data_IF_804574365789
#
_entry.id   IF_804574365789
#
_cell.length_a   1.000
_cell.length_b   1.000
_cell.length_c   1.000
_cell.angle_alpha   90.00
_cell.angle_beta   90.00
_cell.angle_gamma   90.00
#
_symmetry.space_group_name_H-M   'P 1'
#
loop_
_entity.id
_entity.type
_entity.pdbx_description
1 polymer ?
#
# COMPACT_ATOMS: atom_id res chain seq x y z
N UNK A 1 12.16 9.49 -24.67
CA UNK A 1 12.01 10.08 -23.30
C UNK A 1 12.83 9.31 -22.04
N UNK A 2 12.86 10.87 -21.43
CA UNK A 2 13.54 10.49 -20.19
C UNK A 2 12.73 9.76 -19.29
N UNK A 3 13.75 9.59 -18.07
CA UNK A 3 13.15 9.06 -16.88
C UNK A 3 12.87 10.41 -16.08
N UNK A 4 12.02 10.43 -14.88
CA UNK A 4 11.81 11.36 -14.12
C UNK A 4 13.21 10.92 -12.46
N UNK A 5 13.11 9.79 -12.26
CA UNK A 5 13.98 8.54 -11.60
C UNK A 5 14.55 7.48 -11.78
N UNK A 6 15.58 7.63 -11.42
CA UNK A 6 16.56 6.40 -11.71
C UNK A 6 17.22 5.83 -10.51
N UNK A 7 16.88 4.71 -10.24
CA UNK A 7 17.89 3.94 -9.12
C UNK A 7 18.52 3.01 -9.32
N UNK A 8 19.30 2.63 -9.33
CA UNK A 8 20.31 1.43 -9.71
C UNK A 8 21.20 0.99 -8.68
N UNK A 9 20.78 -0.16 -8.17
CA UNK A 9 21.64 -1.41 -7.22
C UNK A 9 21.13 -0.40 -5.77
N UNK A 10 20.31 -0.50 -5.12
CA UNK A 10 20.05 0.80 -4.33
C UNK A 10 20.19 -0.26 -3.17
N UNK A 11 21.13 0.05 -2.10
CA UNK A 11 20.77 -1.11 -0.98
C UNK A 11 20.96 -0.48 0.28
N UNK A 12 20.34 -0.69 1.28
CA UNK A 12 20.37 -0.56 2.85
C UNK A 12 20.16 -1.57 3.82
N UNK A 13 20.51 -1.32 4.65
CA UNK A 13 20.34 -2.31 5.83
C UNK A 13 20.13 -1.47 7.36
N UNK A 14 19.62 -2.29 8.07
CA UNK A 14 19.20 -1.85 9.48
C UNK A 14 19.73 -2.52 10.46
N UNK A 15 20.87 -2.69 10.70
CA UNK A 15 21.38 -3.88 11.94
C UNK A 15 21.71 -5.12 10.78
N UNK A 16 20.88 -6.32 11.57
CA UNK A 16 21.17 -7.31 10.94
C UNK A 16 19.39 -7.21 9.54
N UNK A 17 18.98 -6.46 9.48
CA UNK A 17 17.53 -5.99 8.33
C UNK A 17 18.29 -5.53 7.36
N UNK A 18 18.31 -6.31 5.82
CA UNK A 18 18.64 -5.85 4.96
C UNK A 18 16.93 -5.36 4.03
N UNK A 19 16.92 -3.55 4.51
CA UNK A 19 15.53 -3.35 4.00
C UNK A 19 15.32 -3.21 2.45
N UNK A 20 16.53 -2.86 1.50
CA UNK A 20 17.09 -2.73 0.13
C UNK A 20 18.05 -3.65 -0.32
N UNK A 21 17.54 -4.38 -1.21
CA UNK A 21 18.92 -5.77 -1.76
C UNK A 21 19.05 -5.31 -3.66
N UNK A 22 20.11 -4.16 -3.89
CA UNK A 22 20.14 -4.03 -5.12
C UNK A 22 19.26 -3.70 -6.43
N UNK A 23 17.80 -2.56 -5.31
CA UNK A 23 16.51 -2.37 -5.80
C UNK A 23 16.96 -1.40 -6.67
N UNK A 24 16.59 -1.59 -8.53
CA UNK A 24 16.78 -1.13 -9.84
C UNK A 24 15.47 -0.11 -9.75
N UNK A 25 15.11 0.88 -10.05
CA UNK A 25 13.92 1.50 -10.48
C UNK A 25 13.76 2.36 -11.36
N UNK A 26 13.22 2.60 -12.39
CA UNK A 26 12.95 3.54 -13.44
C UNK A 26 11.93 4.08 -13.84
N UNK A 27 11.31 5.23 -13.47
CA UNK A 27 10.05 6.34 -13.59
C UNK A 27 10.15 7.18 -14.76
N UNK A 28 8.95 6.68 -15.91
CA UNK A 28 9.05 7.82 -16.96
C UNK A 28 9.04 8.66 -16.62
N UNK A 29 9.20 9.94 -17.53
CA UNK A 29 8.52 11.71 -17.38
C UNK A 29 7.14 11.65 -17.82
N UNK A 30 5.95 11.84 -16.78
CA UNK A 30 4.74 11.99 -16.91
C UNK A 30 4.17 11.24 -16.55
N UNK A 31 4.38 10.02 -15.81
CA UNK A 31 3.72 8.90 -15.49
C UNK A 31 3.51 8.70 -14.27
N UNK A 32 2.41 7.64 -13.90
CA UNK A 32 2.58 7.50 -12.71
C UNK A 32 2.99 6.22 -12.25
N UNK A 33 4.30 5.82 -11.46
CA UNK A 33 4.15 4.96 -10.99
C UNK A 33 3.71 3.95 -9.78
N UNK A 34 3.16 3.18 -9.69
CA UNK A 34 2.90 2.44 -8.07
C UNK A 34 3.71 1.57 -8.18
N UNK A 35 4.31 1.42 -6.55
CA UNK A 35 5.20 1.04 -5.73
C UNK A 35 4.65 0.01 -5.01
N UNK A 36 4.24 -1.14 -5.22
CA UNK A 36 3.46 -2.31 -4.49
C UNK A 36 4.57 -3.03 -4.11
N UNK A 37 3.91 -3.41 -2.48
CA UNK A 37 4.56 -4.92 -2.06
C UNK A 37 3.69 -4.97 -0.68
N UNK A 38 4.23 -6.14 0.33
CA UNK A 38 3.80 -6.03 1.17
C UNK A 38 4.21 -4.76 2.33
N UNK A 39 4.03 -5.15 3.51
CA UNK A 39 4.01 -4.37 5.04
C UNK A 39 6.11 -5.11 4.97
N UNK A 40 6.95 -4.00 5.37
CA UNK A 40 8.35 -4.22 5.68
C UNK A 40 8.80 -4.76 4.17
N UNK A 41 8.52 -4.79 2.87
CA UNK A 41 9.28 -4.70 1.68
C UNK A 41 10.18 -4.04 1.51
N UNK A 42 10.35 -3.01 1.91
CA UNK A 42 11.19 -1.81 1.30
C UNK A 42 10.81 -0.50 0.96
N UNK A 43 9.62 -0.90 0.68
CA UNK A 43 9.34 0.79 0.01
C UNK A 43 9.56 2.18 0.40
N UNK A 44 8.69 2.14 1.72
CA UNK A 44 9.05 3.38 2.55
C UNK A 44 10.85 4.08 2.62
N UNK A 45 11.80 2.73 2.63
CA UNK A 45 12.78 2.71 2.62
C UNK A 45 13.50 3.46 1.36
N UNK A 46 13.04 3.30 0.54
CA UNK A 46 13.27 3.20 -1.04
C UNK A 46 12.46 4.74 -1.45
N UNK A 47 11.58 5.22 -0.67
CA UNK A 47 11.26 6.82 -1.06
C UNK A 47 12.10 7.71 -0.67
N UNK A 48 12.09 7.43 0.97
CA UNK A 48 13.24 7.88 2.21
C UNK A 48 14.35 8.07 1.33
N UNK A 49 15.26 7.36 0.13
CA UNK A 49 16.20 7.52 -0.16
C UNK A 49 16.51 8.33 -1.34
N UNK A 50 15.07 8.06 -2.03
CA UNK A 50 15.05 9.34 -3.82
C UNK A 50 14.42 10.50 -3.06
N UNK A 51 13.82 10.63 -1.86
CA UNK A 51 14.02 12.29 -1.21
C UNK A 51 14.73 12.49 -0.39
N UNK A 52 15.56 11.72 -0.38
CA UNK A 52 17.11 12.56 0.20
C UNK A 52 17.05 12.54 1.65
N UNK A 53 15.81 12.05 2.42
CA UNK A 53 15.45 11.55 3.98
C UNK A 53 16.63 10.63 4.69
N UNK A 54 17.29 9.73 3.89
CA UNK A 54 17.80 8.41 3.98
C UNK A 54 18.95 8.07 3.11
N UNK A 55 19.96 8.06 3.51
CA UNK A 55 21.40 7.72 3.04
C UNK A 55 21.24 6.10 2.50
N UNK A 56 21.27 5.47 1.02
CA UNK A 56 21.66 4.21 0.74
C UNK A 56 23.14 3.87 1.42
N UNK A 57 23.55 2.92 1.46
CA UNK A 57 24.64 1.91 1.80
C UNK A 57 25.06 1.80 0.61
N UNK A 58 24.43 1.73 -0.46
CA UNK A 58 25.88 1.31 -1.92
C UNK A 58 24.27 1.59 -2.64
N UNK A 59 24.84 1.88 -4.17
CA UNK A 59 23.75 2.32 -5.63
C UNK A 59 23.89 3.97 -5.44
N UNK A 60 23.12 3.95 -6.49
CA UNK A 60 23.16 5.60 -6.87
C UNK A 60 21.53 5.42 -7.47
N UNK A 61 20.80 6.96 -7.39
CA UNK A 61 19.79 7.75 -7.67
C UNK A 61 19.80 9.16 -8.01
N UNK A 62 19.24 8.92 -8.92
CA UNK A 62 18.88 10.39 -9.79
C UNK A 62 17.15 11.12 -9.53
N UNK A 63 17.10 11.99 -9.40
CA UNK A 63 15.70 12.57 -9.41
C UNK A 63 15.87 14.17 -9.78
N UNK A 64 14.70 14.33 -10.94
CA UNK A 64 14.30 15.11 -11.84
C UNK A 64 15.83 15.25 -12.30
N UNK A 65 16.75 14.88 -12.61
CA UNK A 65 18.16 15.26 -13.53
C UNK A 65 18.95 15.57 -12.25
N UNK A 66 18.87 15.40 -10.91
CA UNK A 66 20.02 15.66 -9.98
C UNK A 66 20.23 14.46 -9.24
N UNK A 67 21.33 14.18 -8.69
CA UNK A 67 22.10 12.98 -8.04
C UNK A 67 20.99 13.15 -6.50
N UNK A 68 21.35 12.72 -5.94
CA UNK A 68 20.11 11.89 -4.69
C UNK A 68 20.96 12.55 -3.78
N UNK A 69 22.61 12.13 -3.36
CA UNK A 69 23.32 12.21 -2.35
C UNK A 69 24.46 13.29 -2.91
N UNK A 70 24.82 13.58 -3.96
CA UNK A 70 25.60 14.99 -4.48
C UNK A 70 24.79 16.28 -4.66
N UNK A 71 23.81 16.08 -4.94
CA UNK A 71 22.64 17.38 -4.95
C UNK A 71 21.29 17.21 -4.38
N UNK A 72 21.50 16.67 -3.15
CA UNK A 72 20.27 16.55 -2.34
C UNK A 72 19.26 18.06 -2.36
N UNK A 73 20.30 19.23 -2.19
CA UNK A 73 19.43 20.27 -2.59
C UNK A 73 18.20 20.83 -3.66
N UNK A 74 19.02 20.24 -4.68
CA UNK A 74 18.49 20.50 -5.91
C UNK A 74 17.44 19.31 -5.97
N UNK A 75 17.78 18.42 -5.54
CA UNK A 75 16.38 17.19 -5.48
C UNK A 75 15.31 17.73 -4.60
N UNK A 76 15.61 18.33 -3.25
CA UNK A 76 14.72 18.75 -2.63
C UNK A 76 13.25 20.06 -3.07
N UNK A 77 14.33 20.66 -4.08
CA UNK A 77 13.58 21.89 -4.86
C UNK A 77 12.95 21.61 -5.96
N UNK A 78 12.81 19.95 -6.55
CA UNK A 78 12.52 19.69 -7.49
C UNK A 78 10.88 18.29 -7.35
N UNK A 79 11.02 18.00 -5.90
CA UNK A 79 10.14 17.20 -5.33
C UNK A 79 9.17 17.38 -4.45
N UNK A 80 7.96 17.22 -4.82
CA UNK A 80 7.13 17.25 -3.70
C UNK A 80 6.93 15.87 -2.78
N UNK A 81 6.77 15.67 -1.81
CA UNK A 81 6.35 14.79 -0.46
C UNK A 81 5.27 14.75 0.21
N UNK A 82 4.32 14.03 0.14
CA UNK A 82 3.47 13.65 0.85
C UNK A 82 3.63 12.48 1.57
N UNK A 83 3.74 12.36 3.10
CA UNK A 83 4.55 11.04 3.42
C UNK A 83 3.45 10.11 3.70
N UNK A 84 3.11 9.29 5.07
CA UNK A 84 2.17 8.61 5.55
C UNK A 84 1.44 9.31 6.59
N UNK A 85 1.93 10.23 6.91
CA UNK A 85 1.04 11.01 8.03
C UNK A 85 1.14 12.82 7.67
N UNK A 86 0.21 13.09 7.49
CA UNK A 86 -0.23 14.31 6.90
C UNK A 86 0.15 15.73 7.70
N UNK A 87 1.20 16.05 6.92
CA UNK A 87 2.80 17.23 7.86
C UNK A 87 1.67 18.58 7.48
N UNK A 88 0.77 18.53 8.33
CA UNK A 88 -0.48 19.69 8.53
C UNK A 88 -0.21 20.75 9.88
N UNK A 89 0.16 21.98 9.78
CA UNK A 89 0.27 22.51 11.14
C UNK A 89 -1.69 22.59 11.86
N UNK A 90 -1.89 21.77 12.98
CA UNK A 90 -3.21 22.09 13.02
C UNK A 90 -3.97 22.89 13.79
N UNK A 91 -3.16 23.72 14.59
CA UNK A 91 -3.13 25.67 14.67
C UNK A 91 -3.55 26.47 13.76
N UNK A 92 -3.29 26.60 12.26
CA UNK A 92 -3.27 27.10 11.15
C UNK A 92 -4.52 26.55 10.46
N UNK A 93 -5.29 27.79 9.80
CA UNK A 93 -6.06 27.55 8.97
C UNK A 93 -5.47 26.59 7.86
N UNK A 94 -6.38 26.25 6.71
CA UNK A 94 -5.85 25.70 5.40
C UNK A 94 -5.09 26.00 4.35
N UNK A 95 -5.55 27.56 4.50
CA UNK A 95 -4.93 28.55 3.54
C UNK A 95 -3.94 29.31 4.48
N UNK A 96 -3.54 29.21 5.41
CA UNK A 96 -2.07 29.71 6.48
C UNK A 96 -1.11 28.45 6.50
N UNK A 97 -1.81 27.44 6.29
CA UNK A 97 -0.36 26.26 5.86
C UNK A 97 0.06 26.18 4.86
N UNK A 98 -1.03 26.32 3.24
CA UNK A 98 -0.55 26.34 2.30
C UNK A 98 0.42 27.66 2.11
N UNK A 99 -0.06 28.82 2.74
CA UNK A 99 0.61 30.48 2.22
C UNK A 99 2.02 30.24 3.25
N UNK A 100 2.19 29.51 4.24
CA UNK A 100 3.93 29.54 4.93
C UNK A 100 4.67 28.26 3.89
N UNK A 101 3.96 26.86 3.74
CA UNK A 101 4.66 26.07 2.58
C UNK A 101 5.09 27.15 1.22
N UNK A 102 3.87 28.04 0.58
CA UNK A 102 4.96 28.81 -0.29
C UNK A 102 5.89 29.73 0.05
N UNK A 103 5.82 30.75 1.28
CA UNK A 103 6.87 31.87 1.89
C UNK A 103 8.22 30.56 2.29
N UNK A 104 7.93 29.43 2.53
CA UNK A 104 9.26 28.26 2.50
C UNK A 104 10.04 28.03 1.34
N UNK A 105 9.06 28.27 0.68
CA UNK A 105 9.75 27.33 -1.03
C UNK A 105 9.78 29.10 -1.59
N UNK A 106 10.25 30.31 -0.93
CA UNK A 106 10.76 31.56 -1.59
C UNK A 106 9.83 31.93 -2.77
N UNK A 107 8.29 31.36 -2.62
CA UNK A 107 7.36 32.29 -3.43
C UNK A 107 7.18 33.71 -2.81
N UNK A 108 6.99 34.85 -3.38
CA UNK A 108 6.64 35.94 -3.43
C UNK A 108 5.38 35.91 -2.85
N UNK A 109 5.45 37.07 -1.24
CA UNK A 109 3.69 36.91 -0.57
C UNK A 109 2.34 37.04 -1.12
N UNK A 110 2.65 37.41 -2.53
CA UNK A 110 1.50 37.47 -3.56
C UNK A 110 1.11 36.44 -3.79
N UNK A 111 2.09 35.88 -4.43
CA UNK A 111 2.06 34.45 -5.67
C UNK A 111 1.34 33.35 -4.68
N UNK A 112 2.32 33.39 -3.18
CA UNK A 112 2.20 32.37 -2.80
C UNK A 112 0.65 32.47 -1.89
N UNK A 113 0.03 32.98 -1.58
CA UNK A 113 -1.67 33.61 -0.93
C UNK A 113 -2.37 33.02 -2.63
N UNK A 114 -2.06 33.66 -3.31
CA UNK A 114 -2.84 33.32 -4.90
C UNK A 114 -2.93 31.70 -4.86
N UNK A 115 -1.29 31.06 -5.12
CA UNK A 115 -1.49 29.70 -5.19
C UNK A 115 -2.11 28.92 -3.95
N UNK A 116 -2.36 29.19 -2.82
CA UNK A 116 -3.09 28.69 -1.43
C UNK A 116 -4.10 28.43 -1.72
N UNK A 117 -4.89 29.57 -2.40
CA UNK A 117 -6.05 29.49 -2.66
C UNK A 117 -6.69 28.89 -4.04
N UNK A 118 -5.37 28.93 -5.10
CA UNK A 118 -6.04 28.15 -5.99
C UNK A 118 -5.93 26.64 -5.48
N UNK A 119 -5.04 26.22 -4.77
CA UNK A 119 -4.79 24.88 -4.06
C UNK A 119 -6.09 24.84 -3.87
N UNK A 120 -6.64 25.08 -2.91
CA UNK A 120 -7.87 24.59 -1.56
C UNK A 120 -9.19 24.58 -2.87
N UNK A 121 -8.88 25.23 -4.25
CA UNK A 121 -10.30 24.83 -4.49
C UNK A 121 -9.87 23.89 -5.58
N UNK A 122 -8.67 23.44 -6.07
CA UNK A 122 -8.27 22.41 -6.50
C UNK A 122 -8.39 21.07 -5.72
N UNK A 123 -8.34 21.19 -4.42
CA UNK A 123 -8.16 20.07 -3.54
C UNK A 123 -9.38 20.07 -2.65
N UNK A 124 -10.88 20.83 -3.47
CA UNK A 124 -12.08 20.90 -2.43
C UNK A 124 -11.46 20.79 -0.89
N UNK A 125 -11.30 22.44 -0.97
CA UNK A 125 -11.24 22.21 0.71
C UNK A 125 -11.54 23.96 0.59
N UNK A 126 -12.05 24.60 -0.06
CA UNK A 126 -12.07 25.94 -0.24
C UNK A 126 -13.22 26.68 0.85
N UNK A 127 -14.54 26.02 0.68
CA UNK A 127 -15.44 26.56 2.03
C UNK A 127 -14.78 26.23 3.32
N UNK A 128 -13.72 25.31 3.25
CA UNK A 128 -12.97 24.60 4.97
C UNK A 128 -11.70 25.87 4.84
N UNK A 129 -10.57 26.41 3.92
CA UNK A 129 -9.74 26.81 3.82
C UNK A 129 -9.36 28.28 5.19
N UNK A 130 -10.35 28.91 5.60
CA UNK A 130 -10.59 29.74 6.36
C UNK A 130 -10.34 29.12 7.84
N UNK A 131 -11.27 27.94 7.71
CA UNK A 131 -11.10 26.83 9.19
C UNK A 131 -9.52 26.28 9.90
N UNK A 132 -9.34 26.53 10.90
CA UNK A 132 -8.25 25.65 11.75
C UNK A 132 -8.53 24.30 11.34
N UNK A 133 -6.90 23.71 10.91
CA UNK A 133 -6.81 22.54 10.31
C UNK A 133 -7.24 20.87 11.40
N UNK A 134 -6.63 21.86 12.55
CA UNK A 134 -7.13 20.91 13.90
C UNK A 134 -9.04 20.26 14.09
N UNK A 135 -9.88 21.05 13.31
CA UNK A 135 -11.47 20.74 12.76
C UNK A 135 -11.87 20.31 11.67
N UNK A 136 -10.40 19.83 10.97
CA UNK A 136 -10.47 18.62 9.64
C UNK A 136 -11.18 17.56 10.05
N UNK A 137 -11.28 16.69 9.11
CA UNK A 137 -11.68 15.09 9.36
C UNK A 137 -9.97 14.42 8.56
N UNK A 138 -10.05 13.23 8.89
CA UNK A 138 -8.92 12.81 8.39
C UNK A 138 -8.65 13.06 6.82
N UNK A 139 -9.50 12.86 5.93
CA UNK A 139 -9.90 12.90 4.66
C UNK A 139 -9.54 14.46 3.69
N UNK A 140 -9.98 15.43 4.88
CA UNK A 140 -9.72 17.13 4.10
C UNK A 140 -8.04 17.14 5.14
N UNK A 141 -7.30 16.76 5.97
CA UNK A 141 -6.13 16.85 6.36
C UNK A 141 -5.00 16.64 5.19
N UNK A 142 -5.30 15.19 4.63
CA UNK A 142 -4.92 14.29 3.48
C UNK A 142 -4.81 15.18 2.69
N UNK A 143 -5.92 16.14 1.84
CA UNK A 143 -5.32 16.64 1.25
C UNK A 143 -5.02 17.84 1.30
N UNK A 144 -5.51 18.73 2.49
CA UNK A 144 -4.23 19.88 2.39
C UNK A 144 -2.51 19.38 2.75
N UNK A 145 -2.57 18.04 2.90
CA UNK A 145 -1.03 17.77 3.13
C UNK A 145 -0.16 17.57 1.29
N UNK A 146 -1.36 16.86 0.75
CA UNK A 146 -0.86 16.72 -0.96
C UNK A 146 -1.62 18.20 -1.51
N UNK A 147 -2.02 19.09 -1.50
CA UNK A 147 -1.58 20.32 -1.96
C UNK A 147 -0.53 20.69 -1.03
N UNK A 148 -0.29 20.75 0.15
CA UNK A 148 1.06 21.37 0.65
C UNK A 148 2.42 20.94 -0.09
N UNK A 149 2.65 19.40 -0.33
CA UNK A 149 3.62 18.93 -1.84
C UNK A 149 3.30 19.35 -3.05
N UNK A 150 2.60 20.19 -3.70
CA UNK A 150 2.11 21.12 -4.72
C UNK A 150 2.35 22.67 -4.52
N UNK A 151 2.38 22.89 -3.31
CA UNK A 151 3.03 24.69 -3.45
C UNK A 151 3.83 25.00 -4.63
N UNK A 152 4.82 24.68 -4.37
CA UNK A 152 6.20 24.48 -5.25
C UNK A 152 5.79 23.90 -7.04
N UNK A 153 5.02 23.82 -7.20
CA UNK A 153 4.47 22.47 -8.58
C UNK A 153 6.00 22.31 -8.91
N UNK A 154 6.27 20.71 -8.14
CA UNK A 154 7.44 20.30 -8.74
C UNK A 154 7.01 18.85 -9.82
N UNK A 155 7.92 19.33 -10.53
CA UNK A 155 8.07 18.14 -11.34
C UNK A 155 8.02 16.48 -11.32
N UNK A 156 7.99 16.31 -10.07
CA UNK A 156 8.43 14.95 -9.31
C UNK A 156 7.76 15.13 -8.00
N UNK A 157 6.54 14.01 -7.85
CA UNK A 157 6.00 14.00 -6.45
C UNK A 157 5.72 12.65 -5.97
N UNK A 158 6.07 12.10 -4.79
CA UNK A 158 6.51 11.22 -4.26
C UNK A 158 5.28 10.96 -3.46
N UNK A 159 4.33 9.92 -3.06
CA UNK A 159 3.28 9.76 -2.30
C UNK A 159 3.38 8.68 -1.47
N UNK A 160 3.72 8.61 -0.20
CA UNK A 160 4.17 7.60 0.69
C UNK A 160 2.45 7.51 1.13
N UNK A 161 1.84 5.83 0.91
CA UNK A 161 0.39 5.13 1.38
C UNK A 161 -0.34 6.28 1.11
N UNK A 162 -1.36 7.22 0.47
CA UNK A 162 -1.93 8.01 0.17
C UNK A 162 -3.34 7.97 0.46
N UNK A 163 -3.44 6.87 0.91
CA UNK A 163 -5.11 6.22 1.36
C UNK A 163 -5.29 5.75 2.06
N UNK A 164 -4.09 5.47 2.97
CA UNK A 164 -4.40 4.48 4.16
C UNK A 164 -4.57 5.53 5.49
N UNK A 165 -5.72 4.88 6.03
CA UNK A 165 -6.35 5.52 7.05
C UNK A 165 -8.12 6.47 6.72
N UNK A 166 -8.18 6.87 5.01
CA UNK A 166 -9.36 7.34 4.67
C UNK A 166 -10.42 6.39 5.04
N UNK A 167 -11.41 7.08 4.49
CA UNK A 167 -13.04 5.73 4.40
C UNK A 167 -13.35 5.88 3.27
N UNK A 168 -13.98 5.03 2.49
CA UNK A 168 -13.93 4.71 1.16
C UNK A 168 -14.36 5.92 0.37
N UNK A 169 -15.15 7.01 0.91
CA UNK A 169 -15.49 8.05 -0.31
C UNK A 169 -13.71 8.87 -0.42
N UNK A 170 -13.43 9.03 0.90
CA UNK A 170 -12.34 10.19 0.67
C UNK A 170 -10.64 9.44 0.13
N UNK A 171 -11.15 8.28 -0.15
CA UNK A 171 -10.10 7.59 -1.69
C UNK A 171 -10.62 8.21 -2.71
N UNK A 172 -11.45 7.66 -3.19
CA UNK A 172 -11.78 8.02 -4.54
C UNK A 172 -11.91 9.21 -4.55
N UNK A 173 -12.29 10.00 -3.50
CA UNK A 173 -11.77 11.89 -3.79
C UNK A 173 -10.30 11.76 -3.83
N UNK A 174 -9.54 11.54 -3.06
CA UNK A 174 -8.02 11.50 -3.25
C UNK A 174 -7.28 11.02 -4.43
N UNK A 175 -7.93 9.41 -5.17
CA UNK A 175 -7.55 8.79 -6.47
C UNK A 175 -8.09 9.89 -7.34
N UNK A 176 -9.01 10.72 -7.55
CA UNK A 176 -9.12 11.50 -8.65
C UNK A 176 -8.16 12.81 -8.44
N UNK A 177 -7.90 13.53 -7.22
CA UNK A 177 -6.87 14.20 -7.04
C UNK A 177 -6.00 14.15 -7.83
N UNK A 178 -5.01 12.76 -7.79
CA UNK A 178 -4.29 12.26 -7.96
C UNK A 178 -3.92 12.11 -9.65
N UNK A 179 -5.03 11.40 -10.21
CA UNK A 179 -5.42 11.12 -11.63
C UNK A 179 -5.39 12.71 -12.51
N UNK A 180 -5.62 13.54 -11.84
CA UNK A 180 -5.82 14.84 -12.04
C UNK A 180 -4.63 15.55 -12.03
N UNK A 181 -3.46 15.54 -11.47
CA UNK A 181 -2.46 16.11 -11.54
C UNK A 181 -0.98 15.43 -12.51
N UNK A 182 -1.60 14.11 -12.60
CA UNK A 182 -0.77 13.25 -13.80
C UNK A 182 -1.24 13.76 -15.00
N UNK A 183 -2.78 13.82 -15.39
CA UNK A 183 -3.26 14.86 -16.65
C UNK A 183 -2.49 16.02 -17.14
N UNK A 184 -1.89 17.16 -15.59
CA UNK A 184 -1.60 17.99 -16.03
C UNK A 184 0.28 17.88 -16.15
N UNK A 185 0.62 16.62 -16.34
CA UNK A 185 2.36 16.28 -16.63
C UNK A 185 2.94 16.15 -16.14
N UNK A 186 2.79 15.66 -14.52
CA UNK A 186 3.39 15.89 -13.48
C UNK A 186 3.91 14.03 -13.08
N UNK A 187 4.82 14.07 -12.60
CA UNK A 187 5.48 12.19 -12.80
C UNK A 187 4.96 12.03 -11.08
N UNK A 188 4.23 10.77 -10.82
CA UNK A 188 3.93 10.65 -9.47
C UNK A 188 4.77 8.96 -9.52
N UNK A 189 5.55 8.76 -8.19
CA UNK A 189 5.85 7.64 -7.48
C UNK A 189 4.81 7.47 -6.19
N UNK A 190 3.75 6.78 -6.27
CA UNK A 190 2.85 6.51 -5.20
C UNK A 190 3.65 4.87 -4.68
N UNK A 191 3.28 5.13 -3.18
CA UNK A 191 3.16 3.32 -2.67
C UNK A 191 2.14 3.00 -2.29
N UNK A 192 1.92 1.99 -2.37
CA UNK A 192 0.46 1.25 -1.73
C UNK A 192 0.75 -0.07 -1.60
N UNK A 193 0.23 -0.67 -0.48
CA UNK A 193 -0.42 -1.81 -0.13
C UNK A 193 -1.76 -2.45 -0.75
N UNK A 194 -2.48 -1.51 -1.59
CA UNK A 194 -3.61 -1.35 -1.90
C UNK A 194 -3.48 -1.68 -3.17
N UNK A 195 -4.03 -3.08 -3.58
CA UNK A 195 -3.90 -3.28 -5.22
C UNK A 195 -4.40 -2.80 -6.22
N UNK A 196 -5.89 -2.37 -5.27
CA UNK A 196 -7.63 -1.70 -6.35
C UNK A 196 -6.45 -0.45 -6.41
N UNK A 197 -5.62 0.23 -5.46
CA UNK A 197 -4.93 1.39 -5.79
C UNK A 197 -3.76 1.62 -6.80
N UNK A 198 -3.12 0.77 -7.24
CA UNK A 198 -2.72 0.63 -8.13
C UNK A 198 -3.53 0.16 -9.23
N UNK A 199 -3.81 -0.75 -9.34
CA UNK A 199 -5.57 -0.60 -10.51
C UNK A 199 -5.67 0.49 -11.30
N UNK A 200 -6.40 1.24 -10.30
CA UNK A 200 -6.99 2.33 -10.32
C UNK A 200 -5.94 3.42 -10.86
N UNK A 201 -4.66 3.69 -10.30
CA UNK A 201 -4.28 4.74 -10.64
C UNK A 201 -2.93 4.66 -11.32
N UNK A 202 -2.40 3.63 -11.51
CA UNK A 202 -0.58 3.38 -11.92
C UNK A 202 -1.12 2.72 -13.49
N UNK A 203 -0.27 3.85 -14.29
CA UNK A 203 0.37 3.35 -15.70
C UNK A 203 0.97 2.43 -15.37
N UNK A 204 1.98 2.29 -14.44
CA UNK A 204 3.08 0.88 -14.77
C UNK A 204 3.29 0.86 -13.20
N UNK A 205 3.02 -0.44 -12.82
CA UNK A 205 2.94 -1.53 -11.37
C UNK A 205 4.64 -1.77 -11.56
N UNK A 206 5.20 -1.52 -10.01
CA UNK A 206 6.60 -2.14 -9.55
C UNK A 206 6.05 -2.77 -8.10
N UNK A 207 6.37 -4.31 -8.54
CA UNK A 207 6.26 -5.01 -7.21
C UNK A 207 7.82 -5.54 -6.28
N UNK A 208 7.46 -5.46 -5.38
CA UNK A 208 8.45 -5.29 -4.50
C UNK A 208 8.29 -6.30 -3.72
N UNK A 209 9.35 -7.14 -2.96
CA UNK A 209 9.50 -8.32 -2.16
C UNK A 209 10.45 -8.21 -0.87
N UNK A 210 10.94 -8.00 -0.06
CA UNK A 210 12.13 -8.44 0.58
C UNK A 210 13.46 -7.66 0.03
N UNK A 211 12.75 -6.18 -0.45
CA UNK A 211 13.96 -5.18 -0.36
C UNK A 211 14.40 -5.01 -2.15
N UNK A 212 13.49 -6.56 -3.24
CA UNK A 212 14.01 -6.64 -4.22
C UNK A 212 12.74 -6.32 -5.32
N UNK A 213 12.89 -5.89 -6.22
CA UNK A 213 11.98 -5.29 -7.54
C UNK A 213 11.71 -7.09 -8.56
N UNK A 214 10.84 -7.33 -7.95
CA UNK A 214 9.97 -8.75 -8.25
C UNK A 214 9.42 -9.28 -9.58
N UNK A 215 8.68 -7.99 -9.77
CA UNK A 215 8.07 -7.84 -11.29
C UNK A 215 8.06 -6.36 -11.27
N UNK A 216 7.68 -5.85 -12.58
CA UNK A 216 7.50 -4.41 -13.06
C UNK A 216 6.85 -4.81 -15.02
N UNK A 217 5.56 -3.88 -14.92
CA UNK A 217 5.25 -3.39 -15.81
C UNK A 217 3.94 -2.75 -15.77
N UNK A 218 2.83 -2.80 -17.13
CA UNK A 218 1.52 -2.33 -16.45
C UNK A 218 0.67 -2.96 -16.01
N UNK A 219 -0.94 -2.92 -15.35
CA UNK A 219 -1.65 -3.93 -14.28
C UNK A 219 -1.91 -4.52 -15.44
N UNK A 220 -2.35 -4.41 -16.75
CA UNK A 220 -2.78 -5.80 -18.00
C UNK A 220 -1.65 -6.22 -18.13
N UNK A 221 -0.42 -6.47 -18.64
CA UNK A 221 0.31 -7.29 -18.97
C UNK A 221 1.40 -8.12 -17.35
N UNK A 222 0.85 -7.61 -15.96
CA UNK A 222 0.88 -8.36 -14.85
C UNK A 222 0.08 -9.00 -14.65
N UNK A 223 -1.42 -8.58 -14.65
CA UNK A 223 -2.40 -9.54 -14.76
C UNK A 223 -2.10 -11.12 -15.71
N UNK A 224 -1.64 -10.72 -17.26
CA UNK A 224 -1.36 -11.77 -18.46
C UNK A 224 -0.36 -12.60 -17.73
N UNK A 225 1.01 -12.26 -16.78
CA UNK A 225 1.56 -13.00 -16.38
C UNK A 225 1.14 -14.72 -15.41
N UNK A 226 0.55 -14.32 -14.58
CA UNK A 226 -0.60 -15.14 -13.94
C UNK A 226 -1.41 -16.25 -14.48
N UNK A 227 -1.99 -16.00 -15.44
CA UNK A 227 -2.87 -16.99 -16.45
C UNK A 227 -3.79 -16.08 -17.49
N UNK A 228 -4.46 -17.43 -17.89
CA UNK A 228 -6.04 -16.73 -18.55
C UNK A 228 -6.79 -16.02 -18.14
N UNK A 229 -7.72 -15.91 -18.93
CA UNK A 229 -9.33 -16.05 -18.30
C UNK A 229 -9.93 -16.96 -17.29
N UNK A 230 -10.90 -16.69 -16.34
CA UNK A 230 -11.66 -17.27 -15.47
C UNK A 230 -13.18 -17.92 -15.79
N UNK A 231 -13.25 -18.30 -16.07
CA UNK A 231 -15.07 -18.71 -15.97
C UNK A 231 -15.71 -18.88 -14.65
N UNK A 232 -16.60 -18.09 -14.39
CA UNK A 232 -17.14 -18.03 -12.99
C UNK A 232 -18.47 -18.39 -13.55
N UNK A 233 -19.36 -19.83 -12.22
CA UNK A 233 -20.37 -19.62 -12.19
C UNK A 233 -21.31 -20.25 -11.36
N UNK A 234 -21.82 -19.21 -10.55
CA UNK A 234 -23.07 -19.83 -9.35
C UNK A 234 -24.10 -19.96 -9.53
N UNK A 235 -24.05 -21.37 -9.16
CA UNK A 235 -25.66 -22.14 -9.58
C UNK A 235 -26.46 -22.02 -8.57
N UNK A 236 -27.93 -21.86 -8.83
CA UNK A 236 -28.44 -21.73 -7.47
C UNK A 236 -28.93 -22.52 -6.60
N UNK A 237 -28.41 -23.82 -7.15
CA UNK A 237 -28.78 -25.03 -6.43
C UNK A 237 -27.63 -25.85 -5.83
N UNK A 238 -27.24 -25.69 -4.60
CA UNK A 238 -26.07 -26.63 -4.39
C UNK A 238 -26.16 -27.72 -4.75
N UNK A 239 -27.25 -28.68 -5.01
CA UNK A 239 -27.08 -30.25 -5.47
C UNK A 239 -26.77 -30.00 -6.83
N UNK A 240 -27.15 -29.26 -7.40
CA UNK A 240 -26.72 -29.00 -8.80
C UNK A 240 -25.01 -29.05 -9.34
N UNK A 241 -24.51 -28.41 -8.64
CA UNK A 241 -22.75 -27.96 -8.44
C UNK A 241 -22.21 -28.92 -8.45
N UNK A 242 -22.21 -30.26 -8.67
CA UNK A 242 -21.21 -31.75 -9.17
C UNK A 242 -21.44 -31.53 -10.71
N UNK A 243 -23.08 -31.70 -10.81
CA UNK A 243 -23.68 -31.78 -12.43
C UNK A 243 -23.43 -30.61 -12.85
N UNK A 244 -23.22 -29.85 -13.01
CA UNK A 244 -22.28 -28.28 -13.38
C UNK A 244 -21.07 -28.35 -13.38
N UNK A 245 -20.38 -28.93 -12.77
CA UNK A 245 -19.44 -28.82 -12.35
C UNK A 245 -18.95 -29.80 -13.96
N UNK A 246 -19.36 -31.34 -14.17
CA UNK A 246 -18.94 -32.39 -15.07
C UNK A 246 -19.57 -31.71 -16.60
N UNK A 247 -20.68 -31.02 -16.41
CA UNK A 247 -20.92 -30.21 -17.83
C UNK A 247 -19.90 -29.11 -18.41
N UNK A 248 -19.09 -28.65 -17.11
CA UNK A 248 -18.39 -27.20 -18.14
C UNK A 248 -16.86 -27.74 -17.60
N UNK A 249 -16.53 -28.79 -17.16
CA UNK A 249 -15.27 -29.53 -16.75
C UNK A 249 -14.51 -29.61 -18.55
N UNK A 250 -15.20 -30.05 -19.71
CA UNK A 250 -14.78 -30.04 -21.01
C UNK A 250 -14.06 -28.58 -21.79
N UNK A 251 -14.46 -27.54 -21.14
CA UNK A 251 -14.22 -26.09 -21.48
C UNK A 251 -12.60 -25.52 -20.77
N UNK A 252 -12.35 -26.67 -19.44
CA UNK A 252 -11.45 -26.23 -18.81
C UNK A 252 -10.12 -26.50 -19.09
N UNK A 253 -8.94 -25.44 -18.87
CA UNK A 253 -7.99 -25.18 -19.83
C UNK A 253 -6.61 -26.53 -18.45
N UNK A 254 -7.48 -26.32 -17.11
CA UNK A 254 -6.55 -26.70 -16.46
C UNK A 254 -7.98 -27.19 -14.88
N UNK A 255 -7.36 -27.81 -14.02
CA UNK A 255 -8.35 -28.56 -13.05
C UNK A 255 -9.60 -27.18 -12.37
N UNK A 256 -10.63 -27.43 -12.64
CA UNK A 256 -11.72 -26.35 -11.88
C UNK A 256 -11.68 -26.46 -10.46
N UNK A 257 -11.69 -25.59 -9.86
CA UNK A 257 -11.99 -25.08 -8.56
C UNK A 257 -13.47 -25.04 -7.90
N UNK A 258 -13.76 -25.61 -6.94
CA UNK A 258 -15.46 -25.77 -6.72
C UNK A 258 -15.11 -24.95 -5.15
N UNK A 259 -15.81 -24.17 -4.59
CA UNK A 259 -16.25 -23.53 -3.53
C UNK A 259 -18.01 -24.24 -3.17
N UNK A 260 -18.29 -24.88 -2.28
CA UNK A 260 -19.68 -25.70 -2.11
C UNK A 260 -20.19 -25.13 -1.20
N UNK A 261 -19.92 -23.85 -0.64
CA UNK A 261 -20.19 -22.51 0.45
C UNK A 261 -21.02 -21.55 -0.19
N UNK A 262 -19.84 -21.04 -1.45
CA UNK A 262 -20.34 -20.23 -2.80
C UNK A 262 -21.52 -20.27 -3.62
N UNK A 263 -21.27 -22.26 -3.53
CA UNK A 263 -21.92 -22.68 -4.89
C UNK A 263 -21.21 -22.28 -6.21
N UNK A 264 -20.47 -22.20 -6.31
CA UNK A 264 -19.03 -21.38 -7.44
C UNK A 264 -18.42 -22.44 -7.77
N UNK A 265 -17.97 -22.38 -9.41
CA UNK A 265 -16.97 -22.87 -9.84
C UNK A 265 -16.64 -22.09 -10.60
N UNK A 266 -15.26 -22.48 -10.70
CA UNK A 266 -14.13 -21.71 -11.39
C UNK A 266 -13.22 -22.27 -11.75
N UNK A 267 -13.43 -22.05 -13.41
CA UNK A 267 -13.08 -22.96 -14.78
C UNK A 267 -11.82 -21.97 -15.26
N UNK A 268 -10.34 -22.00 -15.08
CA UNK A 268 -9.62 -21.58 -16.07
C UNK A 268 -9.92 -21.78 -17.88
N UNK A 269 -9.91 -20.84 -18.37
CA UNK A 269 -10.70 -20.47 -19.69
C UNK A 269 -9.76 -19.73 -20.52
N UNK A 270 -10.16 -19.99 -21.95
CA UNK A 270 -9.14 -19.01 -22.82
C UNK A 270 -10.29 -18.71 -24.12
N UNK A 271 -10.13 -17.27 -25.08
CA UNK A 271 -10.86 -17.32 -26.51
C UNK A 271 -11.62 -16.47 -26.07
N UNK A 272 -11.72 -15.72 -24.99
CA UNK A 272 -13.08 -14.36 -24.75
C UNK A 272 -14.32 -14.87 -24.04
N UNK A 273 -15.22 -14.09 -25.12
CA UNK A 273 -16.50 -14.31 -24.42
C UNK A 273 -16.70 -16.20 -25.32
N UNK A 274 -16.59 -16.58 -26.03
CA UNK A 274 -16.47 -17.77 -26.44
C UNK A 274 -16.70 -19.21 -25.51
N UNK A 275 -15.96 -19.57 -24.55
CA UNK A 275 -16.63 -20.33 -23.32
C UNK A 275 -17.87 -19.50 -22.59
N UNK A 276 -17.78 -18.73 -22.47
CA UNK A 276 -19.08 -17.94 -21.71
C UNK A 276 -20.72 -18.46 -21.89
N UNK A 277 -20.58 -18.49 -23.98
CA UNK A 277 -21.51 -18.90 -24.43
C UNK A 277 -21.52 -20.61 -24.80
N UNK A 278 -20.68 -21.08 -24.75
CA UNK A 278 -20.66 -22.32 -24.64
C UNK A 278 -20.93 -23.22 -23.10
N UNK A 279 -20.82 -22.23 -22.11
CA UNK A 279 -20.84 -23.06 -20.81
C UNK A 279 -22.57 -22.84 -20.69
N UNK A 280 -23.04 -21.42 -21.12
CA UNK A 280 -24.36 -21.07 -21.08
C UNK A 280 -25.29 -22.19 -22.18
N UNK A 281 -24.69 -22.31 -23.30
CA UNK A 281 -25.87 -23.63 -23.66
C UNK A 281 -25.78 -24.84 -23.11
N UNK A 282 -24.73 -25.13 -22.75
CA UNK A 282 -24.67 -26.48 -21.50
C UNK A 282 -25.15 -26.62 -20.21
N UNK A 283 -25.44 -25.48 -19.58
CA UNK A 283 -26.43 -25.41 -18.53
C UNK A 283 -27.33 -25.21 -18.97
N UNK A 284 -28.04 -24.64 -19.67
CA UNK A 284 -29.48 -24.80 -20.01
C UNK A 284 -29.97 -25.88 -20.71
N UNK A 285 -29.35 -26.18 -21.68
CA UNK A 285 -29.31 -28.02 -22.13
C UNK A 285 -29.90 -29.11 -20.69
N UNK A 286 -29.31 -28.76 -19.94
CA UNK A 286 -29.31 -29.98 -18.35
C UNK A 286 -29.99 -29.28 -17.53
N UNK A 287 -30.85 -28.00 -17.96
CA UNK A 287 -31.97 -27.21 -16.70
C UNK A 287 -31.22 -27.03 -15.20
N UNK A 288 -29.62 -26.42 -15.36
CA UNK A 288 -29.14 -25.96 -14.26
C UNK A 288 -29.59 -24.89 -14.61
N UNK A 289 -30.08 -24.27 -13.12
CA UNK A 289 -29.99 -23.02 -12.46
C UNK A 289 -28.99 -22.42 -12.42
N UNK A 290 -28.81 -21.23 -12.70
CA UNK A 290 -27.66 -20.07 -12.32
C UNK A 290 -28.02 -19.03 -12.10
N UNK A 291 -27.16 -18.37 -10.57
CA UNK A 291 -27.48 -17.18 -10.40
C UNK A 291 -26.46 -16.12 -11.32
N UNK A 292 -25.53 -16.27 -10.97
CA UNK A 292 -24.16 -15.61 -11.94
C UNK A 292 -23.32 -16.72 -13.12
N UNK A 293 -23.09 -15.74 -13.59
CA UNK A 293 -22.52 -16.48 -14.96
C UNK A 293 -21.06 -15.49 -15.70
N UNK A 294 -20.39 -15.45 -15.58
CA UNK A 294 -18.97 -14.64 -16.42
C UNK A 294 -17.71 -15.03 -16.68
N UNK A 295 -17.36 -14.21 -17.54
CA UNK A 295 -15.26 -14.30 -17.43
C UNK A 295 -15.12 -13.14 -16.79
N UNK A 296 -13.89 -13.93 -16.03
CA UNK A 296 -13.08 -12.69 -15.30
C UNK A 296 -11.91 -12.79 -15.52
N UNK A 297 -11.31 -11.77 -15.31
CA UNK A 297 -9.38 -11.84 -15.80
C UNK A 297 -8.94 -11.33 -14.42
N UNK A 298 -7.63 -11.79 -14.54
CA UNK A 298 -6.51 -12.16 -13.05
C UNK A 298 -6.76 -10.53 -12.59
N UNK A 299 -6.46 -10.47 -11.28
CA UNK A 299 -6.61 -9.70 -10.44
C UNK A 299 -4.75 -9.14 -10.02
N UNK A 300 -4.85 -7.96 -9.78
CA UNK A 300 -3.61 -7.77 -9.01
C UNK A 300 -3.05 -8.65 -7.71
N UNK A 301 -4.38 -8.98 -7.32
CA UNK A 301 -4.14 -9.96 -6.17
C UNK A 301 -3.66 -11.07 -6.68
N UNK A 302 -4.03 -11.84 -7.43
CA UNK A 302 -3.83 -13.06 -8.35
C UNK A 302 -2.53 -12.99 -8.34
N UNK A 303 -1.93 -11.86 -9.55
CA UNK A 303 -0.08 -11.08 -9.32
C UNK A 303 0.84 -11.56 -8.01
N UNK A 304 0.05 -10.75 -7.26
CA UNK A 304 1.05 -10.36 -5.95
C UNK A 304 0.75 -11.96 -5.24
N UNK A 305 0.45 -12.83 -5.14
CA UNK A 305 0.17 -14.11 -5.05
C UNK A 305 0.79 -15.32 -5.42
N UNK A 306 0.98 -15.17 -6.74
CA UNK A 306 1.88 -15.89 -7.43
C UNK A 306 3.24 -15.49 -7.60
N UNK A 307 3.27 -14.28 -7.59
CA UNK A 307 4.87 -13.82 -7.91
C UNK A 307 5.37 -13.80 -6.16
N UNK A 308 4.32 -13.42 -5.10
CA UNK A 308 5.10 -13.79 -3.89
C UNK A 308 4.94 -15.15 -3.37
N UNK A 309 3.92 -16.13 -3.77
CA UNK A 309 4.13 -17.59 -3.19
C UNK A 309 5.15 -18.43 -4.06
N UNK A 310 5.59 -17.74 -5.33
CA UNK A 310 7.32 -18.34 -5.45
C UNK A 310 7.90 -18.37 -4.76
N UNK A 311 8.32 -17.20 -4.61
CA UNK A 311 9.89 -16.40 -3.41
C UNK A 311 9.83 -17.22 -2.24
N UNK A 312 8.60 -18.04 -1.85
CA UNK A 312 8.99 -18.82 -0.67
C UNK A 312 9.25 -20.41 -0.72
N UNK A 313 8.78 -20.74 -2.11
CA UNK A 313 9.67 -21.70 -2.61
C UNK A 313 10.87 -22.07 -3.19
N UNK A 314 11.51 -20.80 -3.92
CA UNK A 314 12.73 -20.72 -3.81
C UNK A 314 14.12 -20.11 -3.26
N UNK A 315 13.27 -19.88 -1.78
CA UNK A 315 14.16 -19.85 -0.44
C UNK A 315 14.54 -20.71 0.69
N UNK A 316 13.56 -22.21 0.10
CA UNK A 316 13.16 -23.11 0.33
C UNK A 316 14.79 -24.37 0.30
N UNK A 317 15.57 -23.86 -0.82
CA UNK A 317 16.89 -24.45 -1.54
C UNK A 317 18.07 -24.30 -1.08
N UNK A 318 17.80 -24.50 0.09
CA UNK A 318 19.56 -24.54 1.50
C UNK A 318 19.50 -24.68 2.91
N UNK A 319 18.68 -26.08 3.36
CA UNK A 319 19.64 -26.52 4.89
C UNK A 319 19.36 -27.92 3.93
N UNK A 320 20.14 -28.46 3.75
CA UNK A 320 20.33 -29.64 3.84
C UNK A 320 21.53 -30.01 5.27
N UNK A 321 20.65 -29.94 6.29
CA UNK A 321 21.05 -30.86 7.56
C UNK A 321 21.68 -32.23 7.26
N UNK A 322 23.13 -32.62 7.82
CA UNK A 322 23.48 -33.88 7.67
C UNK A 322 22.81 -34.74 8.81
N UNK A 323 22.39 -35.97 7.81
CA UNK A 323 21.80 -37.22 8.91
C UNK A 323 23.36 -37.90 9.78
N UNK A 324 22.39 -37.97 11.28
CA UNK A 324 23.31 -39.05 12.42
C UNK A 324 23.68 -40.53 11.53
N UNK A 325 24.80 -41.18 11.44
CA UNK A 325 24.92 -42.10 11.37
C UNK A 325 26.47 -42.87 12.42
N UNK A 326 25.98 -43.47 13.32
CA UNK A 326 26.92 -44.90 13.38
C UNK A 326 28.39 -44.71 14.05
N UNK A 327 28.13 -45.00 15.60
CA UNK A 327 29.18 -45.56 16.19
C UNK A 327 30.69 -45.75 15.85
N UNK A 328 31.40 -45.16 17.25
CA UNK A 328 32.62 -46.12 17.79
C UNK A 328 32.72 -45.33 19.33
N UNK A 329 32.75 -45.94 20.51
CA UNK A 329 33.72 -46.70 21.28
C UNK A 329 34.82 -46.09 22.12
N UNK A 330 35.07 -46.03 23.79
CA UNK A 330 35.78 -46.18 24.20
C UNK A 330 36.90 -44.85 24.97
N UNK A 331 36.85 -45.00 25.62
CA UNK A 331 38.02 -44.27 25.92
C UNK A 331 37.62 -43.41 27.83
N UNK A 332 37.95 -44.41 28.70
CA UNK A 332 38.28 -43.65 30.00
C UNK A 332 39.20 -43.14 30.85
N UNK A 333 39.19 -42.32 30.96
CA UNK A 333 40.20 -41.23 32.30
C UNK A 333 39.61 -40.19 32.75
N UNK A 334 39.92 -40.02 33.95
CA UNK A 334 40.44 -39.24 35.35
C UNK A 334 40.58 -38.12 35.33
N UNK A 335 40.28 -37.47 36.17
CA UNK A 335 41.18 -36.19 36.52
C UNK A 335 40.54 -34.84 37.27
N UNK A 336 40.58 -34.63 38.29
CA UNK A 336 40.97 -33.46 39.16
C UNK A 336 39.32 -32.51 39.24
N UNK A 337 38.93 -32.39 40.82
CA UNK A 337 38.21 -31.19 41.22
C UNK A 337 39.57 -30.22 41.41
N UNK A 338 39.54 -29.03 42.15
CA UNK A 338 38.78 -28.51 43.52
C UNK A 338 38.80 -27.08 43.07
N UNK A 339 37.59 -26.45 44.07
CA UNK A 339 37.75 -25.46 44.80
C UNK A 339 36.34 -24.22 43.86
N UNK A 340 35.45 -24.00 45.20
CA UNK A 340 35.49 -23.14 45.93
C UNK A 340 34.94 -21.63 45.57
N UNK A 341 34.72 -20.61 46.17
CA UNK A 341 33.32 -21.23 47.21
C UNK A 341 32.35 -19.50 47.63
N UNK A 342 31.64 -19.47 48.40
CA UNK A 342 30.83 -17.90 48.45
C UNK A 342 29.97 -17.56 48.14
N UNK A 343 28.28 -17.51 48.33
CA UNK A 343 27.83 -16.48 49.41
C UNK A 343 27.58 -15.45 49.32
N UNK A 344 26.31 -14.70 49.11
CA UNK A 344 26.00 -13.78 48.87
C UNK A 344 24.46 -13.21 49.12
N UNK A 345 23.91 -13.44 49.77
CA UNK A 345 22.37 -13.25 49.80
C UNK A 345 21.90 -11.82 50.13
N UNK A 346 21.06 -11.41 49.65
CA UNK A 346 20.30 -10.07 50.14
C UNK A 346 19.45 -9.39 49.22
N UNK A 347 18.00 -9.35 48.99
CA UNK A 347 17.40 -8.29 48.93
C UNK A 347 16.44 -8.09 50.13
N UNK A 348 16.38 -6.41 50.58
CA UNK A 348 14.75 -6.05 51.29
C UNK A 348 13.75 -5.59 50.30
N UNK A 349 12.78 -5.63 50.80
CA UNK A 349 11.46 -5.19 50.68
C UNK A 349 11.23 -3.70 50.92
N UNK A 350 10.57 -2.82 50.38
CA UNK A 350 9.11 -2.32 50.85
C UNK A 350 8.34 -1.56 49.21
N UNK A 351 7.05 -1.50 49.90
CA UNK A 351 6.49 -1.38 51.23
C UNK A 351 5.18 -0.94 50.25
N UNK A 352 3.72 -1.55 50.93
CA UNK A 352 2.36 -1.59 50.93
C UNK A 352 1.26 -0.30 50.52
N UNK A 353 0.36 -0.10 49.83
CA UNK A 353 -1.01 -0.10 49.88
C UNK A 353 -1.48 0.99 50.38
N UNK A 354 -2.54 1.87 49.68
CA UNK A 354 -3.55 2.98 50.11
C UNK A 354 -4.54 3.43 49.30
N UNK A 355 -5.53 2.68 49.55
CA UNK A 355 -7.14 2.61 49.06
C UNK A 355 -7.88 3.78 49.77
N UNK A 356 -8.37 4.99 49.09
CA UNK A 356 -8.86 5.85 49.35
C UNK A 356 -10.39 5.88 48.49
N UNK A 357 -11.65 5.93 48.38
CA UNK A 357 -13.04 5.84 47.64
C UNK A 357 -13.62 7.18 47.88
N UNK A 358 -14.79 7.14 47.14
CA UNK A 358 -15.76 8.11 47.35
C UNK A 358 -15.48 9.70 46.39
N UNK A 359 -16.67 9.96 45.79
CA UNK A 359 -17.79 10.05 45.70
C UNK A 359 -18.99 10.30 44.28
N UNK A 360 -20.14 10.10 44.02
CA UNK A 360 -20.97 10.35 42.99
C UNK A 360 -21.21 11.77 42.32
N UNK A 361 -21.63 12.47 41.53
CA UNK A 361 -22.09 13.12 41.46
C UNK A 361 -23.30 13.44 40.27
N UNK A 362 -24.47 13.10 40.18
CA UNK A 362 -25.41 13.33 39.14
C UNK A 362 -26.30 14.51 39.58
N UNK A 363 -26.57 15.26 38.19
CA UNK A 363 -27.97 15.92 37.89
C UNK A 363 -28.22 16.02 36.75
N UNK A 364 -29.49 15.67 36.93
CA UNK A 364 -31.09 15.75 35.69
C UNK A 364 -31.09 17.61 35.56
N UNK A 365 -30.84 18.12 34.59
CA UNK A 365 -31.93 19.02 34.35
C UNK A 365 -33.04 19.24 33.12
N UNK A 366 -34.14 18.69 33.18
CA UNK A 366 -35.34 19.05 32.12
C UNK A 366 -35.78 20.44 31.95
N UNK A 367 -35.85 21.05 30.81
CA UNK A 367 -36.64 21.52 30.21
C UNK A 367 -36.79 21.59 28.88
N UNK A 368 -38.26 21.22 28.36
CA UNK A 368 -39.19 21.96 28.34
C UNK A 368 -39.00 22.87 26.72
N UNK A 369 -39.69 22.59 25.84
CA UNK A 369 -39.94 23.93 24.43
C UNK A 369 -41.15 24.46 25.12
N UNK A 370 -41.60 25.48 23.63
CA UNK A 370 -42.62 25.11 22.99
C UNK A 370 -42.53 25.35 21.81
N UNK A 371 -43.25 24.66 20.73
CA UNK A 371 -43.70 24.80 19.29
C UNK A 371 -43.81 26.54 18.93
N UNK A 372 -43.64 26.72 17.53
CA UNK A 372 -44.26 27.61 16.92
C UNK A 372 -43.76 27.71 15.33
N UNK A 373 -44.89 27.23 14.46
CA UNK A 373 -45.11 27.30 13.12
C UNK A 373 -44.22 28.54 11.79
N UNK A 374 -43.44 27.72 11.29
CA UNK A 374 -44.86 27.75 9.90
C UNK A 374 -44.45 28.72 8.78
N UNK A 375 -44.35 28.64 7.64
CA UNK A 375 -44.31 29.90 6.35
C UNK A 375 -44.03 30.48 6.42
N UNK A 376 -42.84 30.42 4.70
CA UNK A 376 -43.81 30.16 3.41
C UNK A 376 -42.79 29.56 2.77
#
# INVERSE_FOLDING_TARGET
MGFAIQASGLTKRYGEVLALEGMDLNVPTGTVVGLLGPNGAGKTTCIRILTTLLRPDSGTATVAGADVLRESRKVRERIGLSGQYAAVDEYLTGFENLDMIGQLYHLDRRRSRERARELLVQFRLDDAGDRPAKTYSGGMRRRLDLAGALVANPPVLFLDEPTTGLDPRSRLDMWEVIQNLVTGGSTVLLTTQYLDEADALADEVVVIDRGRLIAQGTTDELKAQVGGERLEVVVSNADQLGSAHELLAPLALAPATLDERARLIVLPVSGGTGPLVDALHRLDDARVSVDDIGIRRPTLDDVFLALTGHAAEDGSGADGGPQPGGSRSGGQGRGDQPGGGHRGAEQPSDGRRGERTATAGASRGRHAGPEGEAQR
#
